data_IF_556040624161
#
_entry.id   IF_556040624161
#
_cell.length_a   1.000
_cell.length_b   1.000
_cell.length_c   1.000
_cell.angle_alpha   90.00
_cell.angle_beta   90.00
_cell.angle_gamma   90.00
#
_symmetry.space_group_name_H-M   'P 1'
#
loop_
_entity.id
_entity.type
_entity.pdbx_description
1 polymer ?
#
# COMPACT_ATOMS: atom_id res chain seq x y z
N UNK A 1 11.25 2.60 4.94
CA UNK A 1 11.81 3.69 3.35
C UNK A 1 10.75 3.59 2.58
N UNK A 2 11.80 1.69 2.06
CA UNK A 2 10.45 1.15 1.30
C UNK A 2 8.82 1.24 0.90
N UNK A 3 8.06 0.72 2.27
CA UNK A 3 6.90 0.85 2.12
C UNK A 3 5.75 2.30 2.22
N UNK A 4 6.89 3.26 2.43
CA UNK A 4 6.44 4.64 2.60
C UNK A 4 6.13 5.17 0.83
N UNK A 5 7.24 4.66 0.48
CA UNK A 5 7.83 4.94 -1.08
C UNK A 5 6.24 4.52 -1.88
N UNK A 6 6.35 3.33 -1.62
CA UNK A 6 5.15 2.44 -2.34
C UNK A 6 4.27 2.99 -2.03
N UNK A 7 3.90 3.26 -0.82
CA UNK A 7 1.81 3.58 -0.47
C UNK A 7 1.69 4.90 -1.04
N UNK A 8 3.13 6.16 -0.81
CA UNK A 8 2.78 7.64 -1.65
C UNK A 8 2.64 7.53 -2.95
N UNK A 9 3.43 6.40 -3.98
CA UNK A 9 3.19 6.21 -5.55
C UNK A 9 1.73 5.70 -5.36
N UNK A 10 1.08 4.65 -4.81
CA UNK A 10 0.11 4.33 -5.01
C UNK A 10 -1.04 5.13 -4.92
N UNK A 11 -0.84 6.16 -3.91
CA UNK A 11 -1.70 7.22 -3.87
C UNK A 11 -1.88 8.38 -4.88
N UNK A 12 -0.81 9.08 -5.14
CA UNK A 12 -0.51 9.85 -5.71
C UNK A 12 -0.69 9.51 -7.32
N UNK A 13 -0.63 8.53 -7.93
CA UNK A 13 -0.94 7.71 -9.25
C UNK A 13 -2.21 6.58 -8.67
N UNK A 14 -3.41 6.70 -8.70
CA UNK A 14 -4.27 5.41 -8.15
C UNK A 14 -3.79 4.49 -9.23
N UNK A 15 -3.35 3.66 -9.10
CA UNK A 15 -2.58 2.57 -10.19
C UNK A 15 -3.78 1.50 -10.40
N UNK A 16 -3.58 0.92 -11.27
CA UNK A 16 -4.68 -0.24 -11.90
C UNK A 16 -4.16 -1.54 -11.21
N UNK A 17 -3.36 -1.23 -9.90
CA UNK A 17 -3.26 -2.82 -9.29
C UNK A 17 -3.88 -2.94 -8.20
N UNK A 18 -4.58 -4.58 -8.68
CA UNK A 18 -5.69 -4.87 -7.69
C UNK A 18 -4.86 -6.21 -6.78
N UNK A 19 -4.13 -6.73 -6.96
CA UNK A 19 -2.89 -7.05 -6.51
C UNK A 19 -1.51 -7.04 -6.12
N UNK A 20 -1.37 -6.77 -4.36
CA UNK A 20 -0.10 -6.17 -3.25
C UNK A 20 0.12 -7.64 -2.75
N UNK A 21 1.52 -8.70 -3.38
CA UNK A 21 1.98 -9.21 -2.20
C UNK A 21 3.11 -8.93 -1.45
N UNK A 22 2.72 -8.98 -0.40
CA UNK A 22 3.54 -8.16 0.84
C UNK A 22 4.38 -9.45 2.01
N UNK A 23 4.03 -10.50 1.15
CA UNK A 23 3.95 -11.61 2.23
C UNK A 23 5.86 -12.10 2.79
N UNK A 24 6.66 -11.45 1.94
CA UNK A 24 8.25 -11.62 2.18
C UNK A 24 9.07 -10.05 2.95
N UNK A 25 7.86 -9.66 3.35
CA UNK A 25 8.26 -8.18 3.68
C UNK A 25 7.88 -7.54 5.26
N UNK A 26 9.44 -7.73 6.03
CA UNK A 26 8.70 -7.23 6.74
C UNK A 26 8.63 -5.52 7.00
N UNK A 27 6.92 -5.35 7.35
CA UNK A 27 6.96 -3.82 7.04
C UNK A 27 6.92 -3.28 8.45
N UNK A 28 7.33 -4.03 10.02
CA UNK A 28 6.71 -3.15 11.39
C UNK A 28 5.20 -2.28 11.05
N UNK A 29 5.46 -1.66 12.42
CA UNK A 29 4.43 -0.98 12.42
C UNK A 29 4.27 0.40 11.75
N UNK A 30 5.15 0.92 11.59
CA UNK A 30 5.38 2.06 10.05
C UNK A 30 4.65 1.35 8.96
N UNK A 31 5.22 0.24 8.24
CA UNK A 31 4.42 -0.05 6.94
C UNK A 31 3.14 -0.30 7.38
N UNK A 32 3.05 -1.06 8.57
CA UNK A 32 1.49 -1.59 8.25
C UNK A 32 0.49 -0.43 8.87
N UNK A 33 0.92 0.70 9.28
CA UNK A 33 -0.05 1.96 9.42
C UNK A 33 -0.23 2.89 7.94
N UNK A 34 1.32 2.79 7.31
CA UNK A 34 0.82 3.46 6.01
C UNK A 34 0.25 2.62 4.79
N UNK A 35 0.11 1.69 4.93
CA UNK A 35 -0.57 0.71 4.11
C UNK A 35 -2.06 0.37 4.37
N UNK A 36 -2.26 0.85 5.98
CA UNK A 36 -3.84 1.09 5.99
C UNK A 36 -4.10 1.90 6.00
N UNK A 37 -3.67 3.39 5.99
CA UNK A 37 -3.86 4.39 5.45
C UNK A 37 -4.02 4.55 3.72
N UNK A 38 -2.96 3.87 2.67
CA UNK A 38 -3.90 3.20 1.48
C UNK A 38 -5.21 3.02 1.44
N UNK A 39 -5.24 1.62 1.55
CA UNK A 39 -6.58 1.21 2.31
C UNK A 39 -7.77 1.72 2.36
N UNK A 40 -7.90 2.89 3.39
CA UNK A 40 -8.62 3.90 3.40
C UNK A 40 -8.80 4.74 2.37
N UNK A 41 -7.57 5.10 1.45
CA UNK A 41 -8.21 6.24 0.41
C UNK A 41 -9.09 4.99 -0.59
N UNK A 42 -10.29 6.20 -0.83
CA UNK A 42 -11.42 5.67 -1.55
C UNK A 42 -11.46 5.59 -2.85
N UNK A 43 -10.07 5.84 -3.14
CA UNK A 43 -9.57 5.68 -5.03
C UNK A 43 -8.73 4.59 -5.13
N UNK A 44 -8.17 4.04 -3.62
CA UNK A 44 -7.73 2.63 -3.47
C UNK A 44 -8.23 1.17 -4.43
N UNK A 45 -7.74 0.85 -5.30
CA UNK A 45 -8.22 -0.41 -5.89
C UNK A 45 -7.58 -1.46 -6.24
N UNK A 46 -7.12 -1.81 -4.70
CA UNK A 46 -6.79 -3.41 -4.37
C UNK A 46 -7.72 -4.07 -3.73
N UNK A 47 -7.51 -5.03 -4.45
CA UNK A 47 -8.76 -6.15 -4.00
C UNK A 47 -7.67 -7.34 -3.18
N UNK A 48 -6.49 -7.39 -3.39
CA UNK A 48 -6.09 -8.84 -2.38
C UNK A 48 -4.50 -7.68 -2.09
N UNK A 49 -4.28 -8.37 -0.78
CA UNK A 49 -2.87 -7.97 -0.56
C UNK A 49 -2.58 -9.14 -0.04
#
# INVERSE_FOLDING_TARGET
KQCLILTSTLKSNPSHLRELDLSRNELGDFGVKNLSNLLMNPQCKLEKL
#
